data_IF_988408736468
#
_entry.id   IF_988408736468
#
_cell.length_a   1.000
_cell.length_b   1.000
_cell.length_c   1.000
_cell.angle_alpha   90.00
_cell.angle_beta   90.00
_cell.angle_gamma   90.00
#
_symmetry.space_group_name_H-M   'P 1'
#
loop_
_entity.id
_entity.type
_entity.pdbx_description
1 polymer ?
#
# COMPACT_ATOMS: atom_id res chain seq x y z
N UNK A 1 -9.20 8.44 -6.96
CA UNK A 1 -7.93 7.71 -6.20
C UNK A 1 -7.75 6.88 -5.66
N UNK A 2 -7.19 5.41 -6.05
CA UNK A 2 -6.80 4.49 -4.39
C UNK A 2 -5.46 4.24 -4.05
N UNK A 3 -5.36 4.24 -3.42
CA UNK A 3 -4.04 3.62 -2.81
C UNK A 3 -3.78 2.45 -3.16
N UNK A 4 -2.73 2.24 -3.61
CA UNK A 4 -2.29 0.11 -3.55
C UNK A 4 -1.38 -0.18 -2.41
N UNK A 5 -1.91 -1.34 -1.31
CA UNK A 5 -0.42 -2.15 -0.79
C UNK A 5 0.41 -2.41 -1.43
N UNK A 6 1.34 -2.66 -1.16
CA UNK A 6 2.34 -3.72 -1.54
C UNK A 6 2.01 -4.56 -2.27
N UNK A 7 1.47 -5.80 -1.83
CA UNK A 7 0.97 -6.85 -3.04
C UNK A 7 -0.01 -6.26 -4.17
N UNK A 8 -0.95 -4.98 -4.21
CA UNK A 8 -1.49 -4.65 -5.17
C UNK A 8 -0.79 -4.12 -5.95
N UNK A 9 0.52 -3.43 -5.57
CA UNK A 9 1.62 -3.09 -6.52
C UNK A 9 2.29 -3.69 -7.33
N UNK A 10 2.69 -4.76 -5.96
CA UNK A 10 3.45 -6.08 -7.23
C UNK A 10 2.80 -6.68 -7.93
N UNK A 11 1.63 -6.83 -8.09
CA UNK A 11 0.81 -7.39 -8.60
C UNK A 11 0.60 -6.35 -10.16
N UNK A 12 0.08 -5.13 -10.27
CA UNK A 12 0.45 -4.26 -11.42
C UNK A 12 1.41 -4.58 -11.79
N UNK A 13 2.49 -3.90 -11.58
CA UNK A 13 3.99 -3.82 -11.94
C UNK A 13 4.71 -5.28 -12.55
N UNK A 14 3.97 -6.38 -12.25
CA UNK A 14 4.09 -8.16 -12.82
C UNK A 14 2.60 -7.90 -14.23
N UNK A 15 1.91 -6.88 -14.34
CA UNK A 15 0.63 -6.70 -15.87
C UNK A 15 -0.01 -7.77 -15.48
N UNK A 16 -0.66 -8.04 -13.91
CA UNK A 16 -1.81 -8.14 -13.58
C UNK A 16 -2.84 -7.03 -13.71
N UNK A 17 -3.98 -7.26 -13.71
CA UNK A 17 -5.32 -6.08 -13.58
C UNK A 17 -6.28 -6.64 -12.61
N UNK A 18 -6.69 -5.69 -12.06
CA UNK A 18 -7.68 -5.84 -10.44
C UNK A 18 -8.51 -5.99 -11.22
N UNK A 19 -9.88 -6.10 -10.26
CA UNK A 19 -11.26 -6.54 -11.05
C UNK A 19 -12.10 -5.41 -11.95
N UNK A 20 -12.73 -5.44 -12.55
CA UNK A 20 -13.27 -4.65 -13.58
C UNK A 20 -13.73 -3.44 -12.93
N UNK A 21 -14.00 -3.42 -11.95
CA UNK A 21 -14.48 -1.95 -11.26
C UNK A 21 -13.70 -0.98 -10.96
N UNK A 22 -12.08 -1.36 -10.84
CA UNK A 22 -11.12 -1.07 -10.55
C UNK A 22 -10.46 -0.59 -11.49
N UNK A 23 -10.39 -0.87 -12.81
CA UNK A 23 -9.80 -0.73 -14.13
C UNK A 23 -9.53 0.77 -15.00
N UNK A 24 -10.38 1.38 -14.17
CA UNK A 24 -10.77 2.88 -14.53
C UNK A 24 -10.09 3.57 -13.27
N UNK A 25 -10.14 3.37 -12.52
CA UNK A 25 -9.63 4.30 -11.30
C UNK A 25 -8.10 4.23 -11.05
N UNK A 26 -7.60 5.70 -10.81
CA UNK A 26 -6.31 6.36 -10.73
C UNK A 26 -5.98 5.51 -9.35
N UNK A 27 -4.20 5.47 -9.55
CA UNK A 27 -3.60 4.94 -8.30
C UNK A 27 -2.67 5.60 -7.78
N UNK A 28 -2.41 5.46 -6.95
CA UNK A 28 -1.20 6.03 -5.88
C UNK A 28 -0.52 5.09 -4.60
N UNK A 29 0.47 5.40 -4.31
CA UNK A 29 1.48 4.79 -3.62
C UNK A 29 1.66 5.34 -2.48
N UNK A 30 1.90 5.22 -1.43
CA UNK A 30 3.13 5.69 -0.35
C UNK A 30 4.23 5.55 -0.72
N UNK A 31 5.06 6.39 -0.28
CA UNK A 31 6.32 5.94 -0.33
C UNK A 31 7.05 5.22 1.05
N UNK A 32 6.25 4.55 1.07
CA UNK A 32 6.69 3.14 2.15
C UNK A 32 6.39 2.07 1.12
N UNK A 33 5.08 2.07 0.31
CA UNK A 33 5.44 0.90 -0.76
C UNK A 33 6.51 0.86 -1.41
N UNK A 34 6.82 2.41 -2.02
CA UNK A 34 7.82 3.12 -3.27
C UNK A 34 8.79 2.22 -1.96
N UNK A 35 9.11 2.46 -0.83
CA UNK A 35 9.85 1.54 -0.18
C UNK A 35 10.77 0.04 -0.31
N UNK A 36 9.64 -0.59 -0.47
CA UNK A 36 9.20 -1.73 -0.34
C UNK A 36 9.74 -2.47 -2.14
N UNK A 37 9.21 -1.82 -3.15
CA UNK A 37 9.31 -1.60 -4.34
C UNK A 37 11.05 -1.85 -4.60
N UNK A 38 11.60 -1.15 -3.84
CA UNK A 38 13.03 -0.76 -3.77
C UNK A 38 13.78 -1.97 -3.17
N UNK A 39 13.05 -2.05 -1.56
CA UNK A 39 13.68 -3.10 -1.50
C UNK A 39 14.07 -4.62 -1.82
N UNK A 40 12.55 -4.73 -3.04
CA UNK A 40 12.83 -5.78 -4.04
C UNK A 40 13.98 -5.91 -4.95
N UNK A 41 13.88 -4.83 -5.49
CA UNK A 41 15.33 -3.98 -6.54
C UNK A 41 16.85 -4.60 -5.90
N UNK A 42 17.05 -3.99 -4.30
CA UNK A 42 18.26 -4.43 -4.21
C UNK A 42 18.46 -5.88 -3.44
N UNK A 43 17.41 -6.50 -3.26
CA UNK A 43 17.43 -7.71 -2.39
C UNK A 43 17.86 -8.92 -3.77
N UNK A 44 18.68 -8.83 -4.43
CA UNK A 44 18.64 -9.80 -5.34
C UNK A 44 17.70 -9.87 -6.94
N UNK A 45 16.83 -8.40 -6.54
CA UNK A 45 16.42 -8.14 -8.16
C UNK A 45 17.04 -8.16 -9.30
N UNK A 46 18.07 -7.72 -9.47
CA UNK A 46 18.82 -7.17 -10.67
C UNK A 46 18.32 -5.85 -11.81
N UNK A 47 19.17 -5.36 -12.71
CA UNK A 47 18.74 -4.72 -13.71
C UNK A 47 17.59 -4.73 -14.31
N UNK A 48 16.87 -6.05 -14.36
CA UNK A 48 15.46 -6.30 -15.02
C UNK A 48 14.30 -5.89 -14.25
N UNK A 49 14.59 -5.75 -13.15
CA UNK A 49 13.59 -5.40 -11.53
C UNK A 49 13.72 -4.61 -11.58
N UNK A 50 14.88 -3.82 -11.55
CA UNK A 50 15.34 -2.10 -11.53
C UNK A 50 14.40 -0.84 -12.25
N UNK A 51 14.71 -1.55 -13.87
CA UNK A 51 13.84 -1.29 -14.83
C UNK A 51 11.94 -1.56 -14.83
N UNK A 52 11.93 -2.56 -14.32
CA UNK A 52 10.34 -2.53 -14.19
C UNK A 52 9.74 -1.13 -12.85
N UNK A 53 10.56 -1.41 -12.03
CA UNK A 53 9.74 -0.80 -10.45
C UNK A 53 10.11 0.80 -11.09
N UNK A 54 11.11 1.69 -11.41
CA UNK A 54 11.57 2.60 -12.50
C UNK A 54 10.18 2.68 -13.26
N UNK A 55 9.55 1.88 -14.20
CA UNK A 55 8.86 2.73 -14.99
C UNK A 55 7.89 2.91 -13.99
N UNK A 56 6.98 1.72 -13.69
CA UNK A 56 6.16 1.54 -12.78
C UNK A 56 6.30 2.89 -11.79
N UNK A 57 6.87 3.02 -11.24
CA UNK A 57 6.67 4.65 -10.09
C UNK A 57 6.64 5.73 -11.11
N UNK A 58 7.08 5.91 -12.26
CA UNK A 58 7.12 6.76 -13.34
C UNK A 58 5.08 6.69 -13.52
N UNK A 59 4.58 5.81 -13.46
CA UNK A 59 3.56 5.99 -14.10
C UNK A 59 1.91 6.05 -12.99
N UNK A 60 2.65 6.29 -11.66
CA UNK A 60 1.59 6.06 -10.66
C UNK A 60 2.11 8.08 -9.84
N UNK A 61 1.02 7.86 -9.08
CA UNK A 61 0.94 9.39 -7.99
C UNK A 61 1.76 8.79 -6.94
N UNK A 62 2.99 9.38 -6.15
CA UNK A 62 3.03 9.16 -4.79
C UNK A 62 3.50 10.09 -4.00
N UNK A 63 2.56 9.49 -2.78
CA UNK A 63 2.02 9.97 -1.84
C UNK A 63 3.47 10.47 -0.47
N UNK A 64 3.83 10.98 0.09
CA UNK A 64 5.21 11.13 0.94
C UNK A 64 4.22 10.48 2.53
N UNK A 65 4.89 9.76 3.17
CA UNK A 65 4.54 9.19 4.23
C UNK A 65 5.27 10.97 5.38
N UNK A 66 4.20 10.85 5.43
CA UNK A 66 4.47 12.58 5.86
C UNK A 66 3.71 12.35 7.54
N UNK A 67 4.02 13.33 8.26
CA UNK A 67 3.60 13.80 10.02
C UNK A 67 2.12 13.18 10.44
N UNK A 68 1.13 13.52 9.38
CA UNK A 68 -0.21 13.33 8.82
C UNK A 68 -0.68 11.69 9.56
N UNK A 69 0.87 11.24 8.43
CA UNK A 69 -0.03 9.60 7.96
C UNK A 69 1.56 8.77 9.34
N UNK A 70 1.95 9.63 9.98
CA UNK A 70 2.66 8.94 11.13
C UNK A 70 2.01 9.41 12.70
N UNK A 71 1.03 9.95 12.20
CA UNK A 71 0.31 10.29 13.95
C UNK A 71 -1.04 9.29 13.19
N UNK A 72 -1.33 9.25 12.37
CA UNK A 72 -2.38 8.17 12.27
C UNK A 72 -2.45 6.51 12.39
N UNK A 73 -0.98 6.97 11.70
CA UNK A 73 -0.29 5.09 11.93
C UNK A 73 -0.21 4.76 13.26
N UNK A 74 0.08 5.77 14.08
CA UNK A 74 0.30 5.46 15.32
C UNK A 74 -1.00 5.65 16.57
N UNK A 75 -2.10 5.91 15.73
CA UNK A 75 -3.47 5.59 16.52
C UNK A 75 -3.77 3.87 16.00
N UNK A 76 -3.43 3.50 14.84
CA UNK A 76 -3.68 2.45 14.15
C UNK A 76 -2.58 1.32 15.24
N UNK A 77 -1.47 1.49 16.04
CA UNK A 77 -1.06 0.61 15.79
C UNK A 77 -1.19 0.38 17.55
N UNK A 78 -1.76 1.27 17.99
CA UNK A 78 -1.69 1.39 19.64
C UNK A 78 -3.30 0.77 19.57
N UNK A 79 -4.73 1.25 18.69
CA UNK A 79 -5.18 0.78 18.00
C UNK A 79 -5.54 -1.31 18.26
N UNK A 80 -4.54 -1.87 17.29
CA UNK A 80 -4.38 -3.24 17.47
C UNK A 80 -3.70 -3.74 18.08
N UNK A 81 -2.65 -3.29 19.14
CA UNK A 81 -1.76 -3.83 20.26
C UNK A 81 -2.84 -3.79 21.76
N UNK A 82 -3.99 -2.94 21.64
CA UNK A 82 -4.45 -3.22 22.64
C UNK A 82 -5.69 -4.21 22.54
N UNK A 83 -6.03 -4.79 21.48
CA UNK A 83 -6.92 -5.76 21.42
C UNK A 83 -5.72 -7.38 20.63
N UNK A 84 -4.70 -6.96 20.95
CA UNK A 84 -3.62 -7.99 20.63
C UNK A 84 -3.65 -8.49 19.36
N UNK A 85 -4.30 -7.78 18.64
CA UNK A 85 -4.19 -8.21 17.19
C UNK A 85 -3.27 -7.08 16.05
N UNK A 86 -1.89 -7.27 16.49
CA UNK A 86 -1.19 -6.44 15.32
C UNK A 86 -1.03 -7.20 13.94
N UNK A 87 -1.20 -6.28 12.88
CA UNK A 87 -0.89 -5.96 11.49
C UNK A 87 0.46 -6.21 10.99
N UNK A 88 1.39 -5.96 12.12
CA UNK A 88 2.96 -5.60 11.28
C UNK A 88 3.47 -3.84 11.10
N UNK A 89 3.93 -3.58 11.47
CA UNK A 89 4.86 -2.49 11.41
C UNK A 89 4.54 -1.48 9.63
N UNK A 90 5.10 -2.33 8.67
CA UNK A 90 5.03 -1.57 7.43
C UNK A 90 3.27 -1.79 7.05
N UNK A 91 2.22 -2.76 7.27
CA UNK A 91 1.16 -2.70 6.89
C UNK A 91 0.09 -1.22 7.54
N UNK A 92 0.48 -1.16 9.07
CA UNK A 92 0.10 -0.10 9.77
C UNK A 92 0.46 1.10 9.42
N UNK A 93 1.68 1.35 8.75
CA UNK A 93 1.83 2.46 7.97
C UNK A 93 0.95 2.26 6.86
N UNK A 94 0.92 2.05 6.06
CA UNK A 94 -0.08 1.30 4.80
C UNK A 94 -1.36 2.23 5.19
N UNK A 95 -1.98 1.66 5.96
CA UNK A 95 -3.29 1.21 6.86
C UNK A 95 -3.59 2.97 6.98
N UNK A 96 -2.33 3.79 7.83
CA UNK A 96 -2.38 4.99 8.53
C UNK A 96 -2.36 5.90 7.35
N UNK A 97 -1.44 5.66 6.43
CA UNK A 97 -1.47 6.75 5.26
C UNK A 97 -2.78 6.84 4.89
N UNK A 98 -3.51 5.94 4.56
CA UNK A 98 -4.50 5.16 3.65
C UNK A 98 -5.50 6.26 4.33
N UNK A 99 -5.53 6.60 5.86
CA UNK A 99 -6.63 6.68 6.49
C UNK A 99 -6.37 8.47 6.36
N UNK A 100 -5.11 8.83 6.50
CA UNK A 100 -4.83 10.21 6.58
C UNK A 100 -5.43 10.86 5.18
N UNK A 101 -5.21 10.45 4.19
CA UNK A 101 -5.43 10.85 2.65
C UNK A 101 -6.57 11.04 2.66
N UNK A 102 -7.55 10.16 3.63
CA UNK A 102 -9.04 9.82 3.37
C UNK A 102 -9.74 8.60 2.07
N UNK A 103 -8.57 7.94 1.78
CA UNK A 103 -8.62 7.64 0.44
C UNK A 103 -9.01 5.51 0.82
N UNK A 104 -9.54 5.42 -0.29
CA UNK A 104 -9.39 3.64 -0.15
C UNK A 104 -8.36 2.81 -0.46
N UNK A 105 -8.13 1.60 0.27
CA UNK A 105 -6.91 0.91 -0.40
C UNK A 105 -6.82 -0.11 -0.95
N UNK A 106 -6.58 -0.58 -1.73
CA UNK A 106 -6.49 -1.58 -2.59
C UNK A 106 -5.62 -2.81 -2.23
N UNK A 107 -6.16 -4.36 -1.83
CA UNK A 107 -5.00 -4.76 -1.21
C UNK A 107 -5.54 -6.26 -2.22
N UNK A 108 -4.61 -6.94 -2.23
CA UNK A 108 -4.82 -8.76 -2.81
C UNK A 108 -4.55 -9.23 -1.33
N UNK A 109 -3.99 -8.60 -0.08
CA UNK A 109 -3.87 -9.52 0.99
C UNK A 109 -5.25 -8.69 2.36
N UNK A 110 -6.67 -8.63 1.75
CA UNK A 110 -7.19 -8.22 2.58
C UNK A 110 -7.35 -8.58 4.28
N UNK A 111 -6.81 -9.48 4.53
CA UNK A 111 -7.25 -10.24 5.83
C UNK A 111 -6.68 -9.71 7.10
N UNK A 112 -5.37 -8.92 6.86
CA UNK A 112 -4.63 -8.22 8.16
C UNK A 112 -5.27 -6.85 7.97
N UNK A 113 -5.82 -6.21 6.82
CA UNK A 113 -6.23 -4.47 6.33
C UNK A 113 -7.80 -4.61 7.35
N UNK A 114 -8.57 -5.73 7.53
CA UNK A 114 -9.60 -5.80 8.22
C UNK A 114 -9.38 -5.94 9.87
N UNK A 115 -9.20 -5.84 10.02
CA UNK A 115 -8.71 -5.39 11.46
C UNK A 115 -8.57 -3.96 11.84
N UNK A 116 -8.35 -3.07 10.92
CA UNK A 116 -8.12 -1.36 11.06
C UNK A 116 -9.62 -0.61 11.15
N UNK A 117 -9.87 -0.31 11.88
CA UNK A 117 -11.51 0.73 12.27
C UNK A 117 -11.48 1.89 11.03
N UNK A 118 -12.40 1.81 9.90
CA UNK A 118 -12.47 3.11 9.46
C UNK A 118 -12.06 2.59 8.09
N UNK A 119 -11.25 2.10 7.73
CA UNK A 119 -10.03 1.96 6.69
C UNK A 119 -11.22 1.27 5.50
N UNK A 120 -11.21 2.09 4.45
CA UNK A 120 -12.41 1.79 2.93
C UNK A 120 -11.14 0.69 2.47
N UNK A 121 -11.59 -0.69 2.19
CA UNK A 121 -10.59 -1.24 2.09
C UNK A 121 -11.79 -1.91 1.04
N UNK A 122 -10.87 -2.00 -0.28
CA UNK A 122 -10.93 -2.18 -1.43
C UNK A 122 -10.34 -4.11 -2.07
N UNK A 123 -10.97 -5.09 -2.60
CA UNK A 123 -10.30 -6.53 -3.01
C UNK A 123 -9.92 -6.30 -3.97
N UNK A 124 -8.60 -6.85 -4.22
CA UNK A 124 -8.45 -7.13 -5.49
C UNK A 124 -9.04 -8.14 -6.40
N UNK A 125 -10.02 -9.23 -5.68
CA UNK A 125 -10.74 -9.60 -6.74
C UNK A 125 -11.78 -9.30 -7.15
#
# INVERSE_FOLDING_TARGET
MILLDTSAAIALLRGESPNEAMRNESVGLSSVVEMELWVGVYHGGGEKERARVESFLKSVRIFEFDSQAAERTARVLADLWSIGKPIGDVDSQIAGHALSLKMPLLSDNAKHFKRVDGLDLVSWL
#
